data_IF_317935281590
#
_entry.id   IF_317935281590
#
_cell.length_a   1.000
_cell.length_b   1.000
_cell.length_c   1.000
_cell.angle_alpha   90.00
_cell.angle_beta   90.00
_cell.angle_gamma   90.00
#
_symmetry.space_group_name_H-M   'P 1'
#
loop_
_entity.id
_entity.type
_entity.pdbx_description
1 polymer ?
#
# COMPACT_ATOMS: atom_id res chain seq x y z
N UNK A 1 -4.20 -1.16 -11.65
CA UNK A 1 -3.44 -0.74 -11.03
C UNK A 1 -2.02 -0.89 -11.21
N UNK A 2 -1.02 -1.99 -11.25
CA UNK A 2 0.23 -2.16 -11.87
C UNK A 2 0.17 -2.01 -13.41
N UNK A 3 -0.75 -2.81 -13.95
CA UNK A 3 -0.74 -2.53 -15.63
C UNK A 3 -1.14 -1.18 -16.49
N UNK A 4 -2.14 -0.59 -16.04
CA UNK A 4 -2.86 0.54 -16.44
C UNK A 4 -2.50 1.49 -16.23
N UNK A 5 -2.21 1.77 -14.62
CA UNK A 5 -1.74 2.60 -14.05
C UNK A 5 -0.51 3.51 -13.70
N UNK A 6 0.71 2.35 -13.97
CA UNK A 6 2.26 2.06 -13.38
C UNK A 6 1.85 2.18 -11.83
N UNK A 7 0.82 1.97 -11.08
CA UNK A 7 0.77 1.78 -9.36
C UNK A 7 1.23 0.75 -8.94
N UNK A 8 2.95 0.50 -9.37
CA UNK A 8 3.62 -0.65 -8.96
C UNK A 8 4.15 -0.33 -7.48
N UNK A 9 4.66 -1.24 -6.45
CA UNK A 9 5.13 -1.21 -5.13
C UNK A 9 6.33 0.09 -5.46
N UNK A 10 6.89 0.43 -6.26
CA UNK A 10 8.22 1.43 -6.36
C UNK A 10 7.77 2.55 -7.18
N UNK A 11 6.34 2.98 -7.32
CA UNK A 11 5.56 3.70 -7.85
C UNK A 11 6.26 3.61 -9.09
N UNK A 12 6.78 3.22 -9.97
CA UNK A 12 7.33 2.63 -11.74
C UNK A 12 6.12 3.55 -12.63
N UNK A 13 6.26 4.39 -13.41
CA UNK A 13 5.25 5.25 -13.86
C UNK A 13 4.91 4.30 -15.10
N UNK A 14 5.78 3.20 -15.21
CA UNK A 14 5.74 1.89 -16.61
C UNK A 14 4.20 1.97 -16.51
N UNK A 15 3.55 1.73 -17.54
CA UNK A 15 2.29 1.35 -18.40
C UNK A 15 2.65 0.57 -19.11
N UNK A 16 2.32 -0.68 -18.66
CA UNK A 16 2.23 -1.94 -19.94
C UNK A 16 1.15 -1.82 -20.80
N UNK A 17 -0.04 -1.90 -20.24
CA UNK A 17 -1.38 -1.44 -21.41
C UNK A 17 -2.00 -0.10 -21.39
N UNK A 18 -2.17 0.26 -22.53
CA UNK A 18 -3.54 1.66 -22.58
C UNK A 18 -4.54 0.59 -22.46
N UNK A 19 -5.74 1.02 -22.14
CA UNK A 19 -7.19 0.72 -21.67
C UNK A 19 -7.90 1.04 -23.48
N UNK A 20 -7.01 1.10 -24.17
CA UNK A 20 -7.43 1.97 -25.94
C UNK A 20 -6.55 0.78 -26.89
N UNK A 21 -5.77 0.39 -25.78
CA UNK A 21 -4.96 -0.72 -27.09
C UNK A 21 -5.85 -1.84 -27.30
N UNK A 22 -6.69 -2.56 -27.97
CA UNK A 22 -7.44 -4.11 -27.95
C UNK A 22 -6.18 -5.02 -28.62
N UNK A 23 -4.79 -4.74 -28.35
CA UNK A 23 -3.94 -5.55 -28.89
C UNK A 23 -3.07 -6.33 -27.56
N UNK A 24 -3.01 -7.58 -27.88
CA UNK A 24 -1.98 -8.23 -27.52
C UNK A 24 -0.65 -8.14 -26.97
N UNK A 25 -1.11 -8.03 -25.32
CA UNK A 25 0.10 -7.61 -24.38
C UNK A 25 1.64 -8.66 -25.26
N UNK A 26 2.19 -7.85 -25.59
CA UNK A 26 3.92 -8.04 -26.10
C UNK A 26 5.05 -7.38 -25.56
N UNK A 27 4.70 -8.13 -24.04
CA UNK A 27 5.32 -8.19 -22.94
C UNK A 27 6.77 -9.12 -22.80
N UNK A 28 7.79 -9.00 -23.22
CA UNK A 28 8.74 -9.85 -23.51
C UNK A 28 9.37 -10.73 -22.43
N UNK A 29 9.40 -11.85 -22.53
CA UNK A 29 9.33 -12.98 -21.01
C UNK A 29 9.26 -12.23 -19.52
N UNK A 30 10.67 -11.49 -19.94
CA UNK A 30 11.08 -11.36 -18.68
C UNK A 30 10.36 -9.76 -18.35
N UNK A 31 9.94 -9.21 -18.63
CA UNK A 31 9.11 -8.12 -18.16
C UNK A 31 7.46 -8.55 -17.54
N UNK A 32 6.66 -10.03 -17.85
CA UNK A 32 5.92 -10.17 -17.32
C UNK A 32 6.44 -11.30 -16.09
N UNK A 33 7.60 -11.61 -15.56
CA UNK A 33 8.07 -12.16 -14.37
C UNK A 33 8.07 -10.98 -13.42
N UNK A 34 8.43 -9.95 -14.26
CA UNK A 34 8.92 -8.64 -13.15
C UNK A 34 7.31 -7.90 -12.80
N UNK A 35 6.38 -7.76 -13.71
CA UNK A 35 4.61 -7.75 -13.20
C UNK A 35 4.34 -8.59 -12.18
N UNK A 36 4.17 -10.03 -12.65
CA UNK A 36 3.52 -10.75 -11.58
C UNK A 36 4.19 -10.85 -10.23
N UNK A 37 5.71 -10.50 -9.98
CA UNK A 37 6.16 -9.97 -8.94
C UNK A 37 5.90 -8.84 -8.32
N UNK A 38 6.03 -7.63 -9.05
CA UNK A 38 5.20 -6.43 -8.67
C UNK A 38 3.55 -6.89 -8.20
N UNK A 39 2.59 -7.17 -8.78
CA UNK A 39 1.30 -7.53 -8.78
C UNK A 39 1.05 -7.95 -6.86
N UNK A 40 2.00 -9.08 -7.41
CA UNK A 40 1.94 -10.28 -6.14
C UNK A 40 2.92 -9.22 -4.54
N UNK A 41 3.66 -8.05 -4.67
CA UNK A 41 4.45 -7.84 -4.19
C UNK A 41 3.19 -6.83 -3.01
N UNK A 42 2.44 -6.02 -4.21
CA UNK A 42 1.52 -5.12 -4.01
C UNK A 42 0.71 -5.63 -3.13
N UNK A 43 -0.18 -6.69 -3.58
CA UNK A 43 -1.30 -7.49 -2.91
C UNK A 43 -0.80 -8.16 -1.35
N UNK A 44 0.70 -8.53 -1.47
CA UNK A 44 1.15 -9.25 -0.20
C UNK A 44 0.74 -7.83 0.91
N UNK A 45 1.67 -6.97 0.38
CA UNK A 45 1.92 -5.56 1.13
C UNK A 45 0.73 -5.23 2.02
N UNK A 46 -0.69 -4.72 0.79
CA UNK A 46 -2.25 -4.90 1.13
C UNK A 46 -2.35 -5.56 2.60
N UNK A 47 -2.49 -7.12 2.40
CA UNK A 47 -2.83 -8.27 3.05
C UNK A 47 -2.03 -7.97 4.57
N UNK A 48 -0.94 -7.52 4.55
CA UNK A 48 -0.24 -7.24 5.85
C UNK A 48 -0.65 -6.41 6.32
N UNK A 49 -0.73 -4.80 5.77
CA UNK A 49 -0.92 -3.97 6.34
C UNK A 49 -2.41 -4.33 6.83
N UNK A 50 -3.43 -4.67 6.22
CA UNK A 50 -4.71 -5.41 6.53
C UNK A 50 -4.66 -6.04 8.26
N UNK A 51 -3.92 -7.05 8.23
CA UNK A 51 -4.03 -7.69 8.73
C UNK A 51 -3.11 -6.99 10.25
N UNK A 52 -2.31 -6.09 9.95
CA UNK A 52 -2.25 -5.12 11.15
C UNK A 52 -3.09 -4.43 11.73
N UNK A 53 -4.21 -3.31 10.93
CA UNK A 53 -5.29 -2.73 10.96
C UNK A 53 -5.66 -3.57 11.89
N UNK A 54 -6.16 -4.91 12.10
CA UNK A 54 -7.11 -5.26 12.40
C UNK A 54 -6.64 -6.19 13.64
N UNK A 55 -5.22 -6.35 13.86
CA UNK A 55 -5.09 -6.86 14.53
C UNK A 55 -4.47 -5.57 15.47
N UNK A 56 -4.51 -4.48 15.49
CA UNK A 56 -4.41 -3.01 16.54
C UNK A 56 -5.89 -2.64 16.53
N UNK A 57 -6.92 -3.34 16.20
CA UNK A 57 -7.90 -3.07 16.48
C UNK A 57 -8.96 -4.53 17.05
N UNK A 58 -8.18 -5.59 17.31
CA UNK A 58 -8.78 -6.37 17.67
C UNK A 58 -9.98 -6.84 18.36
N UNK A 59 -9.92 -5.65 19.58
CA UNK A 59 -10.40 -5.17 20.70
C UNK A 59 -12.04 -5.09 20.04
N UNK A 60 -12.30 -4.10 19.29
CA UNK A 60 -13.40 -3.19 18.46
C UNK A 60 -13.69 -4.23 18.09
N UNK A 61 -12.89 -5.14 17.20
CA UNK A 61 -13.88 -6.08 16.23
C UNK A 61 -14.34 -7.28 17.05
N UNK A 62 -13.98 -7.60 18.02
CA UNK A 62 -14.59 -8.44 19.01
C UNK A 62 -15.68 -7.89 19.47
N UNK A 63 -16.00 -6.65 20.10
CA UNK A 63 -17.32 -6.48 20.21
C UNK A 63 -18.16 -5.85 19.38
N UNK A 64 -17.44 -5.65 18.04
CA UNK A 64 -18.70 -5.60 17.06
C UNK A 64 -19.03 -6.98 16.17
N UNK A 65 -18.40 -8.04 17.01
CA UNK A 65 -18.98 -9.46 16.49
C UNK A 65 -19.89 -9.73 17.28
N UNK A 66 -19.46 -9.71 18.96
CA UNK A 66 -20.88 -9.91 19.81
C UNK A 66 -21.79 -9.09 19.58
N UNK A 67 -21.95 -7.91 19.17
CA UNK A 67 -23.27 -7.01 18.28
C UNK A 67 -24.16 -8.06 17.54
N UNK A 68 -22.87 -8.65 16.63
CA UNK A 68 -23.35 -8.98 15.68
C UNK A 68 -24.32 -10.45 15.97
N UNK A 69 -23.69 -11.16 16.49
CA UNK A 69 -24.31 -12.53 17.25
C UNK A 69 -25.32 -12.01 17.66
N UNK A 70 -25.61 -11.39 18.76
CA UNK A 70 -26.52 -10.95 19.69
C UNK A 70 -28.09 -10.14 18.42
N UNK A 71 -28.01 -9.41 17.85
CA UNK A 71 -28.52 -8.54 16.93
C UNK A 71 -28.78 -8.60 15.54
N UNK A 72 -28.26 -9.55 15.07
CA UNK A 72 -28.01 -10.04 13.45
C UNK A 72 -27.70 -9.04 12.38
N UNK A 73 -27.34 -7.81 13.04
CA UNK A 73 -27.58 -6.11 12.04
C UNK A 73 -26.67 -5.36 12.58
N UNK A 74 -25.83 -5.18 12.52
CA UNK A 74 -25.12 -3.42 12.96
C UNK A 74 -25.67 -2.41 11.94
N UNK A 75 -25.94 -1.37 12.58
CA UNK A 75 -25.81 -0.37 12.03
C UNK A 75 -24.84 0.21 11.35
N UNK A 76 -24.75 1.37 10.36
CA UNK A 76 -23.36 2.46 10.73
C UNK A 76 -23.24 3.33 11.60
N UNK A 77 -24.22 3.84 12.49
CA UNK A 77 -24.57 4.40 13.96
C UNK A 77 -23.80 3.55 14.93
N UNK A 78 -24.52 2.84 15.06
CA UNK A 78 -24.00 1.77 16.03
C UNK A 78 -22.67 0.92 15.64
N UNK A 79 -21.97 0.76 14.73
CA UNK A 79 -20.42 0.18 14.30
C UNK A 79 -19.87 1.42 14.47
N UNK A 80 -20.39 2.60 14.27
CA UNK A 80 -19.30 3.66 14.74
C UNK A 80 -18.73 4.08 16.37
N UNK A 81 -20.35 3.56 17.01
CA UNK A 81 -19.98 3.94 18.21
C UNK A 81 -19.63 2.69 19.16
N UNK A 82 -19.56 1.77 18.24
CA UNK A 82 -18.94 0.48 19.12
C UNK A 82 -17.43 0.56 18.69
N UNK A 83 -17.15 0.72 17.83
CA UNK A 83 -15.13 1.34 17.44
C UNK A 83 -14.67 2.05 18.33
N UNK A 84 -15.57 3.70 18.75
CA UNK A 84 -14.92 4.45 19.32
C UNK A 84 -15.11 3.93 20.94
N UNK A 85 -15.77 3.48 21.81
CA UNK A 85 -16.05 2.83 22.84
C UNK A 85 -15.13 2.02 23.17
N UNK A 86 -14.51 0.95 22.44
CA UNK A 86 -13.47 0.20 22.38
C UNK A 86 -12.01 0.84 21.86
N UNK A 87 -12.24 2.21 21.67
CA UNK A 87 -11.05 2.74 21.40
C UNK A 87 -10.35 2.33 20.07
N UNK A 88 -11.00 2.08 19.22
CA UNK A 88 -10.70 1.46 17.69
C UNK A 88 -9.43 2.67 17.12
N UNK A 89 -8.46 2.07 16.74
CA UNK A 89 -7.52 3.22 16.34
C UNK A 89 -7.72 3.12 14.37
N UNK A 90 -8.35 4.69 13.85
CA UNK A 90 -8.35 4.88 12.33
C UNK A 90 -6.78 5.24 11.82
N UNK A 91 -6.39 4.99 10.85
CA UNK A 91 -5.11 5.44 9.88
C UNK A 91 -5.82 6.65 9.53
N UNK A 92 -5.00 7.87 9.88
CA UNK A 92 -4.85 8.77 9.31
C UNK A 92 -4.86 8.78 7.92
N UNK A 93 -5.16 9.59 6.80
CA UNK A 93 -4.53 9.43 5.37
C UNK A 93 -3.61 10.86 5.39
N UNK A 94 -2.83 10.98 5.25
CA UNK A 94 -2.04 9.84 3.55
C UNK A 94 -1.84 8.18 4.32
N UNK A 95 -2.15 7.22 3.97
CA UNK A 95 -1.93 5.97 4.19
C UNK A 95 -1.01 5.45 3.44
N UNK A 96 0.00 4.84 3.78
CA UNK A 96 1.48 3.98 3.29
C UNK A 96 1.21 2.30 3.11
N UNK A 97 1.01 2.18 2.02
CA UNK A 97 1.42 0.72 1.56
C UNK A 97 2.55 0.18 2.02
N UNK A 98 3.61 0.47 3.06
CA UNK A 98 4.74 0.40 3.07
C UNK A 98 4.97 -1.10 3.81
N UNK A 99 6.26 -2.08 3.04
CA UNK A 99 6.43 -3.73 3.78
C UNK A 99 6.83 -3.81 4.94
N UNK A 100 6.40 -4.21 5.77
CA UNK A 100 7.13 -4.27 7.14
C UNK A 100 8.07 -4.24 7.65
N UNK A 101 9.41 -4.56 6.47
CA UNK A 101 11.06 -5.02 6.84
C UNK A 101 11.74 -3.33 6.04
N UNK A 102 11.15 -2.63 5.82
CA UNK A 102 10.95 -1.28 5.72
C UNK A 102 10.68 -0.28 6.51
N UNK A 103 9.90 -0.50 7.55
CA UNK A 103 8.88 -0.07 8.64
C UNK A 103 10.02 0.39 9.33
N UNK A 104 11.67 0.48 9.90
CA UNK A 104 12.46 1.07 10.27
C UNK A 104 12.68 1.93 9.63
N UNK A 105 12.98 2.05 8.21
CA UNK A 105 14.02 3.37 7.34
C UNK A 105 12.91 4.06 6.86
N UNK A 106 11.35 4.32 6.73
CA UNK A 106 10.43 4.79 6.32
C UNK A 106 9.82 5.81 7.43
N UNK A 107 10.11 5.57 8.91
CA UNK A 107 9.79 6.75 9.71
C UNK A 107 10.75 7.81 9.68
N UNK A 108 11.78 7.81 9.03
CA UNK A 108 12.77 9.40 8.79
C UNK A 108 12.72 9.98 7.46
N UNK A 109 11.67 8.97 6.51
CA UNK A 109 11.63 9.65 5.05
C UNK A 109 10.01 10.19 4.77
N UNK A 110 10.03 11.04 5.43
CA UNK A 110 8.78 11.50 4.90
C UNK A 110 9.26 12.68 3.86
N UNK A 111 9.10 11.96 2.54
CA UNK A 111 9.48 13.16 1.73
C UNK A 111 8.33 13.32 0.95
N UNK A 112 7.82 14.45 1.32
CA UNK A 112 6.34 15.62 0.51
C UNK A 112 6.35 15.31 -1.14
N UNK A 113 5.96 14.71 -2.01
CA UNK A 113 6.28 14.23 -3.23
C UNK A 113 6.77 15.30 -3.75
N UNK A 114 8.08 15.26 -4.36
CA UNK A 114 8.91 15.37 -5.85
C UNK A 114 9.96 14.90 -5.59
N UNK A 115 10.17 13.72 -5.87
CA UNK A 115 11.07 12.84 -5.73
C UNK A 115 12.06 12.94 -7.31
N UNK A 116 12.24 13.83 -8.09
CA UNK A 116 13.30 14.56 -9.24
C UNK A 116 15.46 14.14 -8.14
N UNK A 117 15.42 13.16 -8.85
CA UNK A 117 17.03 12.51 -8.61
C UNK A 117 17.55 13.82 -9.38
N UNK A 118 18.25 14.49 -8.95
CA UNK A 118 19.20 15.27 -9.52
C UNK A 118 20.68 14.99 -8.61
N UNK A 119 20.82 13.62 -8.94
CA UNK A 119 22.29 13.51 -8.72
C UNK A 119 23.36 13.61 -9.44
N UNK A 120 23.88 14.77 -9.76
CA UNK A 120 25.04 15.14 -10.46
C UNK A 120 26.38 14.47 -9.76
N UNK A 121 26.92 13.04 -10.94
CA UNK A 121 27.81 12.64 -10.53
C UNK A 121 29.57 14.14 -9.87
N UNK A 122 29.61 14.24 -8.80
CA UNK A 122 31.10 14.63 -8.48
C UNK A 122 32.29 13.97 -8.58
N UNK A 123 32.55 14.58 -10.14
CA UNK A 123 34.21 13.67 -10.22
C UNK A 123 35.18 14.74 -9.38
N UNK A 124 35.82 13.71 -8.37
CA UNK A 124 36.69 14.18 -8.07
C UNK A 124 38.26 14.33 -9.04
N UNK A 125 38.69 15.42 -9.20
CA UNK A 125 40.30 15.83 -9.84
C UNK A 125 40.92 15.93 -8.25
N UNK A 126 41.92 15.26 -8.69
CA UNK A 126 43.27 14.81 -7.65
C UNK A 126 44.35 16.49 -8.29
N UNK A 127 44.69 17.16 -7.75
CA UNK A 127 45.59 18.32 -8.02
C UNK A 127 46.91 17.46 -8.27
N UNK A 128 47.86 17.99 -8.58
CA UNK A 128 49.49 18.05 -8.98
C UNK A 128 49.98 19.63 -8.49
#
# INVERSE_FOLDING_TARGET
MVLEYGWGPDDSPMVYLTRISGESLDTGKDHVYELEANIKKLFNTACDKAAEILQKNHKALVALLEHLLEYDVVTKQEMSRILEENGAVQESEPFMLISYKNHELAADMSTNGTGRFSGTPQFSASGF
#
